data_IF_464510510713
#
_entry.id   IF_464510510713
#
_cell.length_a   1.000
_cell.length_b   1.000
_cell.length_c   1.000
_cell.angle_alpha   90.00
_cell.angle_beta   90.00
_cell.angle_gamma   90.00
#
_symmetry.space_group_name_H-M   'P 1'
#
loop_
_entity.id
_entity.type
_entity.pdbx_description
1 polymer ?
#
# COMPACT_ATOMS: atom_id res chain seq x y z
N UNK A 1 -18.67 11.36 17.81
CA UNK A 1 -18.17 10.40 18.57
C UNK A 1 -16.55 10.49 18.50
N UNK A 2 -15.86 11.13 19.54
CA UNK A 2 -14.54 11.05 19.11
C UNK A 2 -13.80 9.70 19.94
N UNK A 3 -13.11 8.95 19.08
CA UNK A 3 -13.05 7.86 19.82
C UNK A 3 -11.71 8.12 20.81
N UNK A 4 -11.86 7.88 22.36
CA UNK A 4 -10.87 8.40 23.16
C UNK A 4 -9.22 7.63 22.84
N UNK A 5 -8.99 8.30 22.03
CA UNK A 5 -7.11 8.05 22.03
C UNK A 5 -6.82 7.89 23.38
N UNK A 6 -6.59 6.58 23.34
CA UNK A 6 -6.11 6.35 24.97
C UNK A 6 -4.40 6.76 24.23
N UNK A 7 -3.86 6.60 25.32
CA UNK A 7 -2.52 7.21 25.54
C UNK A 7 -1.81 6.12 26.06
N UNK A 8 -1.12 5.11 24.98
CA UNK A 8 -0.40 3.90 25.43
C UNK A 8 0.65 4.17 26.67
N UNK A 9 0.20 3.94 27.36
CA UNK A 9 1.67 4.52 29.07
C UNK A 9 2.10 2.88 29.17
N UNK A 10 2.97 2.42 28.72
CA UNK A 10 3.77 0.97 29.20
C UNK A 10 3.68 0.23 30.56
N UNK A 11 2.92 -0.75 30.91
CA UNK A 11 2.78 -1.08 31.55
C UNK A 11 2.37 -2.14 32.19
N UNK A 12 2.15 -3.17 31.48
CA UNK A 12 2.28 -4.51 31.35
C UNK A 12 2.44 -5.70 30.50
N UNK A 13 2.19 -7.04 30.51
CA UNK A 13 3.05 -8.31 29.89
C UNK A 13 1.65 -8.24 28.82
N UNK A 14 0.20 -8.16 29.64
CA UNK A 14 -0.84 -8.00 28.62
C UNK A 14 -0.91 -6.92 27.04
N UNK A 15 -0.76 -6.10 28.09
CA UNK A 15 -0.62 -4.82 26.89
C UNK A 15 0.24 -4.69 26.01
N UNK A 16 1.19 -5.95 26.04
CA UNK A 16 2.21 -5.94 25.24
C UNK A 16 1.56 -6.90 23.95
N UNK A 17 1.35 -8.09 24.66
CA UNK A 17 0.85 -9.15 23.64
C UNK A 17 -0.54 -8.66 22.76
N UNK A 18 -1.27 -7.97 23.42
CA UNK A 18 -2.35 -7.12 22.43
C UNK A 18 -1.72 -6.12 21.60
N UNK A 19 -0.65 -5.29 21.41
CA UNK A 19 -0.03 -4.59 20.96
C UNK A 19 0.43 -5.05 19.70
N UNK A 20 0.96 -6.36 19.92
CA UNK A 20 2.05 -7.72 18.41
C UNK A 20 0.32 -7.95 18.10
N UNK A 21 -0.62 -8.22 18.89
CA UNK A 21 -1.54 -8.74 17.93
C UNK A 21 -2.54 -7.66 16.70
N UNK A 22 -2.61 -6.60 17.41
CA UNK A 22 -2.92 -5.46 16.67
C UNK A 22 -1.42 -5.34 15.31
N UNK A 23 -0.17 -5.52 16.04
CA UNK A 23 0.73 -5.04 14.71
C UNK A 23 0.37 -6.42 13.86
N UNK A 24 0.12 -7.26 14.22
CA UNK A 24 -0.02 -8.73 12.93
C UNK A 24 -1.31 -8.57 12.40
N UNK A 25 -2.49 -7.79 13.04
CA UNK A 25 -4.02 -7.82 12.35
C UNK A 25 -3.20 -7.04 11.45
N UNK A 26 -2.40 -5.51 11.83
CA UNK A 26 -2.35 -4.72 10.86
C UNK A 26 -1.71 -4.97 9.72
N UNK A 27 -0.27 -5.54 9.47
CA UNK A 27 0.52 -6.31 8.69
C UNK A 27 -0.66 -7.08 7.49
N UNK A 28 -1.48 -7.71 8.08
CA UNK A 28 -2.07 -8.18 7.27
C UNK A 28 -3.35 -8.33 6.52
N UNK A 29 -3.60 -6.49 7.13
CA UNK A 29 -4.97 -5.65 6.60
C UNK A 29 -4.13 -4.75 5.54
N UNK A 30 -2.86 -5.12 5.57
CA UNK A 30 -2.19 -3.95 4.52
C UNK A 30 -1.67 -5.16 3.12
N UNK A 31 -1.40 -6.43 3.59
CA UNK A 31 -1.31 -7.56 2.80
C UNK A 31 -2.56 -7.38 1.86
N UNK A 32 -3.65 -7.45 2.97
CA UNK A 32 -5.22 -7.65 2.13
C UNK A 32 -5.54 -6.51 0.95
N UNK A 33 -5.21 -5.09 1.47
CA UNK A 33 -5.62 -4.06 0.42
C UNK A 33 -4.50 -4.04 -0.43
N UNK A 34 -3.35 -4.71 -0.56
CA UNK A 34 -2.56 -4.54 -1.48
C UNK A 34 -2.59 -5.79 -2.63
N UNK A 35 -2.87 -7.25 -2.17
CA UNK A 35 -3.16 -8.02 -2.63
C UNK A 35 -4.42 -8.62 -3.18
N UNK A 36 -5.88 -8.16 -2.56
CA UNK A 36 -7.12 -8.79 -2.77
C UNK A 36 -7.74 -7.69 -3.50
N UNK A 37 -7.17 -6.06 -2.56
CA UNK A 37 -8.20 -5.08 -3.14
C UNK A 37 -7.39 -3.90 -4.12
N UNK A 38 -6.39 -4.62 -4.49
CA UNK A 38 -5.21 -4.18 -5.42
C UNK A 38 -5.65 -2.41 -5.22
N UNK A 39 -5.12 -1.79 -4.06
CA UNK A 39 -4.54 -0.80 -3.08
C UNK A 39 -3.74 -0.77 -2.55
N UNK A 40 -3.09 0.37 -2.12
CA UNK A 40 -1.98 1.06 -1.60
C UNK A 40 -2.35 2.45 -1.01
N UNK A 41 -2.53 2.43 0.04
CA UNK A 41 -3.33 3.16 1.29
C UNK A 41 -3.11 4.84 1.31
N UNK A 42 -1.90 5.07 0.50
CA UNK A 42 -0.57 6.07 0.25
C UNK A 42 -0.92 7.31 1.26
N UNK A 43 -1.41 6.82 2.54
CA UNK A 43 -1.50 7.79 3.50
C UNK A 43 -1.68 7.16 5.05
N UNK A 44 -1.12 5.77 4.89
CA UNK A 44 -1.38 5.01 6.27
C UNK A 44 -0.35 5.44 7.56
N UNK A 45 -1.27 5.31 8.53
CA UNK A 45 -0.39 5.85 9.54
C UNK A 45 -0.86 5.40 11.13
N UNK A 46 -0.41 5.39 12.52
CA UNK A 46 -1.65 5.35 13.38
C UNK A 46 -3.17 5.98 13.56
N UNK A 47 -2.58 7.45 13.03
CA UNK A 47 -3.75 8.35 13.06
C UNK A 47 -5.13 7.39 12.24
N UNK A 48 -4.70 6.80 11.35
CA UNK A 48 -5.85 5.87 10.42
C UNK A 48 -6.12 4.74 10.74
N UNK A 49 -5.28 4.21 11.54
CA UNK A 49 -5.88 2.85 12.62
C UNK A 49 -6.54 2.84 13.79
N UNK A 50 -7.83 2.18 13.68
CA UNK A 50 -8.78 2.03 14.37
C UNK A 50 -8.84 0.98 15.38
N UNK A 51 -8.72 0.68 16.83
CA UNK A 51 -8.62 -0.46 17.28
C UNK A 51 -10.43 0.10 17.81
N UNK A 52 -11.48 -1.11 17.41
CA UNK A 52 -12.67 -1.34 18.21
C UNK A 52 -13.03 -2.66 17.72
N UNK A 53 -13.72 -3.08 18.98
CA UNK A 53 -14.63 -4.49 19.39
C UNK A 53 -13.49 -5.79 19.10
N UNK A 54 -12.52 -5.41 18.97
CA UNK A 54 -11.21 -6.77 18.90
C UNK A 54 -10.43 -6.69 17.83
N UNK A 55 -10.98 -5.39 16.71
CA UNK A 55 -10.50 -5.34 15.27
C UNK A 55 -9.69 -4.17 14.87
N UNK A 56 -8.70 -4.53 13.71
CA UNK A 56 -8.34 -2.94 13.82
C UNK A 56 -8.99 -2.90 12.39
N UNK A 57 -8.93 -1.61 12.11
CA UNK A 57 -10.35 -0.85 11.25
C UNK A 57 -9.38 0.22 10.48
N UNK A 58 -9.16 0.15 9.05
CA UNK A 58 -8.11 1.04 8.49
C UNK A 58 -8.82 2.14 7.69
N UNK A 59 -8.94 3.50 8.11
CA UNK A 59 -9.89 4.55 7.93
C UNK A 59 -9.05 5.30 6.48
N UNK A 60 -9.83 6.41 5.99
CA UNK A 60 -9.58 7.64 5.26
C UNK A 60 -8.84 6.96 4.04
N UNK A 61 -9.40 5.98 3.53
CA UNK A 61 -9.27 5.57 2.47
C UNK A 61 -9.10 6.46 0.72
N UNK A 62 -8.91 7.59 1.23
CA UNK A 62 -9.62 9.03 0.22
C UNK A 62 -8.44 9.22 -0.97
N UNK A 63 -7.10 8.83 -0.30
CA UNK A 63 -6.30 9.42 -1.53
C UNK A 63 -5.37 7.74 -1.47
N UNK A 64 -6.17 7.10 -1.58
CA UNK A 64 -5.61 5.96 -2.10
C UNK A 64 -5.46 5.53 -3.71
N UNK A 65 -3.83 4.60 -4.06
CA UNK A 65 -4.26 4.25 -4.98
C UNK A 65 -4.00 2.85 -5.11
N UNK A 66 -3.88 2.57 -6.75
CA UNK A 66 -3.69 1.42 -7.33
C UNK A 66 -2.01 1.01 -7.11
N UNK A 67 -1.57 -0.09 -6.89
CA UNK A 67 0.22 -0.49 -6.90
C UNK A 67 0.98 -0.20 -8.08
N UNK A 68 0.21 -0.53 -9.00
CA UNK A 68 0.30 0.16 -10.61
C UNK A 68 0.70 1.62 -10.91
N UNK A 69 -0.05 2.52 -10.06
CA UNK A 69 0.44 4.19 -9.99
C UNK A 69 2.55 4.50 -9.81
N UNK A 70 2.50 5.08 -10.47
CA UNK A 70 3.62 5.86 -11.17
C UNK A 70 4.78 6.09 -9.99
N UNK A 71 3.82 6.15 -8.73
CA UNK A 71 4.39 6.01 -6.95
C UNK A 71 3.95 5.24 -6.23
N UNK A 72 3.33 4.33 -6.73
CA UNK A 72 2.37 3.31 -6.07
C UNK A 72 3.02 2.16 -4.87
N UNK A 73 4.55 1.91 -5.27
CA UNK A 73 5.39 1.24 -4.26
C UNK A 73 6.47 2.08 -3.30
N UNK A 74 6.71 3.35 -3.49
CA UNK A 74 6.72 4.26 -2.67
C UNK A 74 6.08 4.74 -1.95
N UNK A 75 4.57 5.14 -1.79
CA UNK A 75 3.97 5.03 -1.27
C UNK A 75 3.50 3.56 -0.13
N UNK A 76 3.59 2.72 -0.49
CA UNK A 76 3.75 1.23 0.24
C UNK A 76 4.62 1.36 0.93
N UNK A 77 5.61 2.03 0.70
CA UNK A 77 7.21 1.39 1.40
C UNK A 77 6.87 2.64 2.74
N UNK A 78 6.08 3.89 2.44
CA UNK A 78 6.41 4.59 3.45
C UNK A 78 4.97 4.29 4.44
N UNK A 79 4.16 3.88 4.01
CA UNK A 79 3.06 2.62 4.64
C UNK A 79 3.60 2.26 5.73
N UNK A 80 4.61 1.27 5.13
CA UNK A 80 5.15 0.08 6.01
C UNK A 80 5.68 0.54 6.92
N UNK A 81 6.57 1.90 6.42
CA UNK A 81 7.61 2.58 7.69
C UNK A 81 7.16 2.85 8.57
N UNK A 82 6.10 3.71 8.12
CA UNK A 82 4.95 4.48 9.38
C UNK A 82 4.63 3.28 10.57
N UNK A 83 3.97 1.87 9.80
CA UNK A 83 3.47 1.38 10.44
C UNK A 83 4.58 0.61 11.72
N UNK A 84 5.67 0.12 10.91
CA UNK A 84 6.48 -0.51 12.10
C UNK A 84 7.41 0.52 12.87
N UNK A 85 7.19 2.10 12.77
CA UNK A 85 7.71 2.76 13.48
C UNK A 85 6.93 3.03 14.67
N UNK A 86 5.86 2.85 14.21
CA UNK A 86 4.95 3.16 15.48
C UNK A 86 4.89 1.83 16.57
N UNK A 87 4.65 0.57 15.95
CA UNK A 87 4.63 -0.50 16.71
C UNK A 87 6.43 -0.76 17.46
N UNK A 88 7.21 -0.55 16.55
CA UNK A 88 8.18 -0.66 17.26
C UNK A 88 8.48 0.84 18.71
N UNK A 89 8.22 1.59 18.02
CA UNK A 89 8.22 3.01 19.47
C UNK A 89 7.43 2.07 20.46
N UNK A 90 6.16 1.47 20.43
CA UNK A 90 5.44 0.82 21.52
C UNK A 90 6.21 -0.46 22.02
N UNK A 91 6.95 -0.55 21.98
CA UNK A 91 7.80 -1.47 22.35
C UNK A 91 7.67 -3.34 21.71
N UNK A 92 6.57 -2.92 20.21
CA UNK A 92 6.78 -4.72 19.98
C UNK A 92 7.89 -5.01 19.20
N UNK A 93 8.93 -5.69 20.06
CA UNK A 93 10.22 -5.81 19.12
C UNK A 93 10.09 -7.07 18.07
N UNK A 94 9.01 -7.57 17.98
CA UNK A 94 8.64 -8.88 16.64
C UNK A 94 8.32 -8.28 15.56
N UNK A 95 7.98 -6.76 16.08
CA UNK A 95 7.34 -5.96 14.47
C UNK A 95 8.41 -6.07 13.65
N UNK A 96 8.10 -5.94 12.52
CA UNK A 96 8.77 -6.39 10.69
C UNK A 96 9.41 -4.66 10.91
N UNK A 97 10.80 -4.94 10.38
CA UNK A 97 11.25 -3.29 10.27
C UNK A 97 10.35 -3.22 8.43
N UNK A 98 10.72 -1.84 7.68
CA UNK A 98 9.62 -1.15 6.98
C UNK A 98 10.39 -2.34 5.74
N UNK A 99 11.60 -2.86 5.65
CA UNK A 99 11.78 -3.40 4.57
C UNK A 99 10.87 -4.96 4.87
N UNK A 100 11.34 -5.41 5.49
CA UNK A 100 10.48 -6.96 5.74
C UNK A 100 8.93 -7.10 5.23
N UNK A 101 8.41 -5.74 6.09
CA UNK A 101 6.56 -5.57 6.32
C UNK A 101 6.67 -5.26 4.37
N UNK A 102 7.39 -4.65 3.66
CA UNK A 102 7.46 -3.95 2.56
C UNK A 102 7.16 -5.49 1.34
N UNK A 103 8.33 -5.97 1.48
CA UNK A 103 8.30 -7.43 1.17
C UNK A 103 7.06 -8.22 1.52
N UNK A 104 7.06 -8.48 2.62
CA UNK A 104 5.70 -9.04 3.08
C UNK A 104 4.23 -8.75 2.49
N UNK A 105 4.44 -7.94 2.64
CA UNK A 105 2.71 -7.06 2.00
C UNK A 105 2.66 -7.00 0.56
N UNK A 106 4.16 -6.67 -0.17
CA UNK A 106 4.07 -6.57 -1.88
C UNK A 106 3.94 -8.14 -2.10
N UNK A 107 4.58 -8.93 -1.64
CA UNK A 107 5.23 -9.96 -2.57
C UNK A 107 7.01 -9.80 -3.26
N UNK A 108 7.52 -8.85 -3.53
CA UNK A 108 8.25 -8.72 -3.76
C UNK A 108 9.64 -8.41 -2.93
N UNK A 109 10.60 -9.76 -3.58
CA UNK A 109 11.47 -9.81 -2.77
C UNK A 109 12.93 -9.05 -2.49
N UNK A 110 12.90 -7.67 -2.51
CA UNK A 110 13.60 -7.01 -2.43
C UNK A 110 15.02 -7.12 -1.34
N UNK A 111 16.33 -7.32 -1.53
CA UNK A 111 17.07 -7.68 -0.84
C UNK A 111 18.53 -6.61 -0.88
N UNK A 112 18.18 -5.45 -1.33
CA UNK A 112 19.09 -4.28 -0.69
C UNK A 112 19.20 -3.57 0.73
N UNK A 113 20.96 -3.76 0.65
CA UNK A 113 21.02 -3.85 2.52
C UNK A 113 20.97 -2.13 2.80
N UNK A 114 20.87 -1.24 1.75
CA UNK A 114 20.65 0.32 2.55
C UNK A 114 19.38 0.87 1.73
N UNK A 115 18.78 1.72 2.91
CA UNK A 115 17.85 2.13 2.34
C UNK A 115 17.90 3.07 0.74
N UNK A 116 19.02 3.71 0.39
CA UNK A 116 19.07 4.53 -1.17
C UNK A 116 18.93 3.30 -2.28
N UNK A 117 19.57 1.90 -1.90
CA UNK A 117 19.38 0.98 -3.03
C UNK A 117 17.95 0.40 -2.76
N UNK A 118 17.49 0.24 -1.66
CA UNK A 118 15.86 -0.50 -1.68
C UNK A 118 15.37 0.80 -2.03
N UNK A 119 15.27 1.91 -1.97
CA UNK A 119 14.27 3.06 -2.83
C UNK A 119 14.85 3.08 -4.47
N UNK A 120 15.90 2.63 -4.91
CA UNK A 120 16.22 2.55 -6.29
C UNK A 120 15.65 1.63 -7.08
N UNK A 121 15.29 0.43 -6.11
CA UNK A 121 14.65 -1.06 -6.94
C UNK A 121 13.39 -0.88 -6.70
N UNK A 122 12.48 -0.17 -5.64
CA UNK A 122 11.68 0.44 -5.86
C UNK A 122 11.50 1.16 -7.36
N UNK A 123 11.92 2.24 -7.20
CA UNK A 123 11.81 3.24 -8.71
C UNK A 123 12.14 2.57 -9.72
N UNK A 124 12.78 1.54 -9.92
CA UNK A 124 13.23 0.72 -11.07
C UNK A 124 12.17 -0.04 -11.29
N UNK A 125 10.93 -0.98 -10.45
CA UNK A 125 10.14 -1.65 -10.85
C UNK A 125 8.71 -0.68 -11.29
N UNK A 126 8.96 0.63 -10.51
CA UNK A 126 7.74 1.26 -11.07
C UNK A 126 7.82 1.83 -12.41
N UNK A 127 9.45 2.41 -12.84
CA UNK A 127 9.56 2.61 -14.21
C UNK A 127 9.14 0.87 -14.94
N UNK A 128 9.24 0.02 -14.69
CA UNK A 128 9.48 -0.42 -15.71
C UNK A 128 7.73 -1.50 -15.91
N UNK A 129 7.20 -1.24 -14.65
CA UNK A 129 5.63 -0.67 -14.99
C UNK A 129 5.09 0.04 -15.50
N UNK A 130 5.24 1.45 -15.55
CA UNK A 130 4.71 2.45 -16.41
C UNK A 130 5.12 1.87 -18.06
N UNK A 131 6.43 1.64 -18.51
CA UNK A 131 6.75 1.44 -19.29
C UNK A 131 5.62 -0.10 -20.27
N UNK A 132 5.15 -0.87 -19.59
CA UNK A 132 4.30 -1.41 -19.90
C UNK A 132 2.85 -1.49 -19.72
N UNK A 133 2.55 -0.37 -18.85
CA UNK A 133 0.93 0.57 -19.22
C UNK A 133 0.90 1.12 -20.79
N UNK A 134 2.06 1.84 -20.71
CA UNK A 134 2.03 2.51 -21.71
C UNK A 134 2.13 2.09 -23.00
N UNK A 135 2.80 1.06 -22.88
CA UNK A 135 2.83 -0.06 -24.52
C UNK A 135 1.54 -0.48 -24.43
N UNK A 136 0.78 -1.08 -23.64
CA UNK A 136 -0.62 -1.45 -23.64
C UNK A 136 -1.48 -0.80 -24.09
N UNK A 137 -1.33 0.81 -23.69
CA UNK A 137 -2.36 1.55 -23.55
C UNK A 137 -2.52 2.17 -25.05
N UNK A 138 -1.38 2.69 -25.54
CA UNK A 138 -1.34 2.34 -26.82
C UNK A 138 -1.55 1.48 -27.99
N UNK A 139 -1.27 0.52 -27.69
CA UNK A 139 -2.37 -0.75 -28.58
C UNK A 139 -3.49 -0.72 -28.05
N UNK A 140 -4.47 -0.84 -27.28
CA UNK A 140 -5.77 -0.25 -27.23
C UNK A 140 -6.33 0.82 -27.73
N UNK A 141 -5.56 1.88 -27.89
CA UNK A 141 -5.87 3.20 -28.46
C UNK A 141 -6.02 3.15 -30.21
N UNK A 142 -4.81 2.22 -30.43
CA UNK A 142 -4.95 1.89 -31.86
C UNK A 142 -5.70 0.70 -32.71
N UNK A 143 -6.68 0.17 -31.49
CA UNK A 143 -8.01 -0.74 -32.07
C UNK A 143 -9.07 0.22 -32.34
N UNK A 144 -9.18 1.52 -32.31
CA UNK A 144 -10.64 1.67 -32.13
C UNK A 144 -10.14 2.86 -33.10
N UNK A 145 -9.25 3.44 -34.29
CA UNK A 145 -9.19 4.34 -35.20
C UNK A 145 -9.72 3.97 -36.58
N UNK A 146 -10.21 2.62 -36.98
CA UNK A 146 -11.20 1.89 -38.08
C UNK A 146 -12.70 2.31 -37.98
N UNK A 147 -13.39 3.36 -37.54
CA UNK A 147 -14.66 3.29 -38.18
C UNK A 147 -15.03 4.06 -39.22
N UNK A 148 -14.34 3.63 -40.20
CA UNK A 148 -14.50 4.06 -41.75
C UNK A 148 -16.48 4.49 -41.61
N UNK A 149 -16.95 5.68 -41.48
CA UNK A 149 -17.85 6.46 -41.13
C UNK A 149 -19.53 5.50 -42.55
N UNK A 150 -20.52 5.61 -42.16
CA UNK A 150 -21.43 5.32 -43.32
C UNK A 150 -21.17 5.77 -44.46
N UNK A 151 -21.70 4.56 -45.67
CA UNK A 151 -21.49 5.84 -46.63
C UNK A 151 -22.83 6.86 -47.29
N UNK A 152 -22.27 7.76 -47.49
CA UNK A 152 -23.06 8.93 -47.50
C UNK A 152 -23.78 8.53 -48.99
N UNK A 153 -24.94 8.29 -49.38
CA UNK A 153 -26.09 8.34 -50.19
C UNK A 153 -25.85 9.39 -51.84
N UNK A 154 -25.19 9.54 -52.38
CA UNK A 154 -25.38 10.18 -53.78
C UNK A 154 -26.73 10.23 -54.13
N UNK A 155 -27.27 11.41 -53.89
CA UNK A 155 -28.64 12.14 -54.32
C UNK A 155 -28.04 12.21 -56.22
N UNK A 156 -28.59 12.24 -56.88
CA UNK A 156 -28.65 12.13 -58.80
C UNK A 156 -28.66 13.43 -58.91
#
# INVERSE_FOLDING_TARGET
MVGEQRHFSCGGELEQFLFLNICLASSQLMQQLYNECTLVHADLSEYNMLWHAGKVWLIDVSQSVEPTHPHGLEFLFRDCRNVSQFFQKGGVKEALNERELFNAVSGLNISADNEADFLAEIEALEKMNEDHVQKNGRKAASFLKDDEGPPVPHDE
#
